data_IF_098109391603
#
_entry.id   IF_098109391603
#
_cell.length_a   1.000
_cell.length_b   1.000
_cell.length_c   1.000
_cell.angle_alpha   90.00
_cell.angle_beta   90.00
_cell.angle_gamma   90.00
#
_symmetry.space_group_name_H-M   'P 1'
#
loop_
_entity.id
_entity.type
_entity.pdbx_description
1 polymer ?
#
# COMPACT_ATOMS: atom_id res chain seq x y z
N UNK A 1 23.15 12.15 -42.27
CA UNK A 1 23.08 11.15 -41.57
C UNK A 1 21.58 10.32 -41.39
N UNK A 2 20.72 9.95 -41.80
CA UNK A 2 19.51 9.44 -41.76
C UNK A 2 19.53 8.08 -41.10
N UNK A 3 19.34 7.56 -39.66
CA UNK A 3 19.37 6.28 -39.20
C UNK A 3 17.86 5.71 -39.79
N UNK A 4 18.04 4.85 -40.57
CA UNK A 4 17.00 3.93 -40.93
C UNK A 4 16.34 3.14 -39.54
N UNK A 5 15.55 3.38 -39.29
CA UNK A 5 14.46 2.54 -37.99
C UNK A 5 14.43 1.28 -38.61
N UNK A 6 14.74 0.32 -38.06
CA UNK A 6 14.80 -0.82 -38.58
C UNK A 6 12.95 -1.04 -39.01
N UNK A 7 12.94 -2.37 -39.49
CA UNK A 7 11.15 -2.61 -39.51
C UNK A 7 10.67 -2.81 -37.91
N UNK A 8 9.35 -2.39 -37.15
CA UNK A 8 9.25 -2.57 -35.98
C UNK A 8 9.15 -3.63 -35.22
N UNK A 9 10.09 -4.11 -34.62
CA UNK A 9 10.05 -5.88 -33.84
C UNK A 9 8.95 -5.91 -33.38
N UNK A 10 8.22 -6.66 -33.37
CA UNK A 10 6.71 -7.29 -33.32
C UNK A 10 6.89 -7.22 -31.96
N UNK A 11 5.90 -6.51 -30.91
CA UNK A 11 5.61 -6.40 -29.92
C UNK A 11 5.02 -7.48 -29.23
N UNK A 12 4.92 -8.49 -29.68
CA UNK A 12 4.22 -10.13 -29.31
C UNK A 12 5.69 -11.18 -29.68
N UNK A 13 6.20 -10.50 -29.87
CA UNK A 13 7.96 -11.44 -30.05
C UNK A 13 8.91 -10.74 -28.46
N UNK A 14 9.00 -9.57 -28.54
CA UNK A 14 9.41 -8.62 -27.68
C UNK A 14 8.91 -8.97 -25.73
N UNK A 15 8.20 -9.09 -25.81
CA UNK A 15 7.27 -9.55 -24.82
C UNK A 15 7.57 -11.24 -24.47
N UNK A 16 7.25 -11.79 -25.56
CA UNK A 16 7.97 -13.23 -25.03
C UNK A 16 9.29 -13.54 -24.83
N UNK A 17 9.80 -13.24 -25.11
CA UNK A 17 11.81 -13.00 -25.36
C UNK A 17 11.52 -12.42 -23.92
N UNK A 18 10.81 -11.43 -23.14
CA UNK A 18 11.03 -10.69 -21.86
C UNK A 18 10.88 -12.09 -20.81
N UNK A 19 9.90 -12.29 -21.36
CA UNK A 19 9.45 -13.53 -20.32
C UNK A 19 10.45 -14.86 -19.97
N UNK A 20 10.88 -15.67 -21.16
CA UNK A 20 12.06 -16.24 -21.09
C UNK A 20 13.45 -15.45 -20.44
N UNK A 21 13.64 -13.88 -20.50
CA UNK A 21 14.71 -13.57 -19.60
C UNK A 21 14.41 -13.40 -18.32
N UNK A 22 13.07 -13.46 -17.59
CA UNK A 22 12.61 -12.78 -16.80
C UNK A 22 12.76 -14.74 -15.19
N UNK A 23 12.00 -15.39 -16.55
CA UNK A 23 12.21 -17.04 -15.58
C UNK A 23 13.77 -17.18 -15.96
N UNK A 24 15.05 -17.10 -16.25
CA UNK A 24 16.28 -17.76 -16.34
C UNK A 24 17.04 -16.87 -15.49
N UNK A 25 17.10 -16.99 -14.38
CA UNK A 25 17.86 -15.91 -13.16
C UNK A 25 18.96 -16.18 -13.09
N UNK A 26 19.62 -16.93 -13.98
CA UNK A 26 21.27 -17.50 -13.36
C UNK A 26 21.92 -17.24 -14.54
N UNK A 27 21.66 -17.23 -15.41
CA UNK A 27 22.61 -17.00 -17.34
C UNK A 27 22.54 -16.03 -17.39
N UNK A 28 21.83 -14.63 -17.24
CA UNK A 28 21.73 -13.62 -18.19
C UNK A 28 22.21 -12.55 -16.97
N UNK A 29 23.26 -11.74 -17.90
CA UNK A 29 23.30 -10.44 -16.89
C UNK A 29 22.29 -9.16 -16.42
N UNK A 30 22.63 -8.86 -15.41
CA UNK A 30 21.28 -7.74 -15.29
C UNK A 30 21.13 -6.79 -15.81
N UNK A 31 22.58 -6.47 -16.67
CA UNK A 31 22.26 -5.35 -17.81
C UNK A 31 21.53 -5.89 -18.98
N UNK A 32 21.66 -7.21 -19.25
CA UNK A 32 20.73 -7.58 -20.43
C UNK A 32 19.21 -7.80 -20.30
N UNK A 33 19.10 -8.07 -19.53
CA UNK A 33 17.33 -7.90 -18.63
C UNK A 33 16.73 -6.58 -18.74
N UNK A 34 17.93 -5.37 -17.85
CA UNK A 34 17.42 -4.19 -18.06
C UNK A 34 17.06 -3.35 -18.80
N UNK A 35 17.99 -3.52 -20.44
CA UNK A 35 18.30 -3.48 -21.69
C UNK A 35 16.75 -3.76 -21.88
N UNK A 36 16.16 -5.15 -21.70
CA UNK A 36 15.43 -5.64 -22.85
C UNK A 36 14.17 -4.90 -21.92
N UNK A 37 13.45 -5.21 -20.79
CA UNK A 37 12.60 -4.53 -19.83
C UNK A 37 12.73 -2.83 -20.81
N UNK A 38 14.18 -2.12 -20.98
CA UNK A 38 13.51 -0.74 -21.60
C UNK A 38 13.45 -0.65 -22.98
N UNK A 39 13.38 -1.56 -23.92
CA UNK A 39 12.95 -1.77 -25.22
C UNK A 39 11.64 -1.93 -25.25
N UNK A 40 11.40 -2.91 -24.37
CA UNK A 40 10.08 -3.42 -24.56
C UNK A 40 8.97 -2.55 -24.27
N UNK A 41 9.33 -1.39 -23.33
CA UNK A 41 9.04 0.03 -22.92
C UNK A 41 8.20 0.79 -24.25
N UNK A 42 10.11 1.17 -24.71
CA UNK A 42 10.13 1.76 -26.06
C UNK A 42 9.26 1.78 -26.96
N UNK A 43 9.56 -0.30 -27.22
CA UNK A 43 8.20 -0.28 -28.26
C UNK A 43 6.73 -0.06 -28.06
N UNK A 44 6.83 -0.45 -26.66
CA UNK A 44 4.78 -0.25 -26.49
C UNK A 44 4.66 1.91 -26.66
N UNK A 45 5.74 2.40 -25.85
CA UNK A 45 5.35 3.95 -26.59
C UNK A 45 5.33 4.04 -28.51
N UNK A 46 6.69 3.57 -28.73
CA UNK A 46 5.88 3.45 -30.46
C UNK A 46 5.02 3.12 -30.64
N UNK A 47 4.25 1.80 -30.30
CA UNK A 47 2.92 1.29 -31.25
C UNK A 47 2.25 2.25 -30.26
N UNK A 48 1.99 2.87 -29.27
CA UNK A 48 0.68 3.69 -29.03
C UNK A 48 1.06 4.69 -29.84
N UNK A 49 2.37 5.57 -29.94
CA UNK A 49 2.25 6.60 -30.67
C UNK A 49 1.65 6.36 -32.06
N UNK A 50 1.72 5.51 -32.71
CA UNK A 50 1.14 5.23 -34.22
C UNK A 50 -0.17 4.69 -33.94
N UNK A 51 -1.10 4.78 -32.96
CA UNK A 51 -2.02 4.21 -32.95
C UNK A 51 -2.37 2.87 -33.25
N UNK A 52 -1.37 1.87 -33.14
CA UNK A 52 -1.50 0.70 -33.82
C UNK A 52 -1.50 -0.71 -32.98
N UNK A 53 -1.31 0.15 -31.14
CA UNK A 53 -1.78 -1.01 -29.76
C UNK A 53 -2.83 -1.21 -29.21
N UNK A 54 -3.01 -2.43 -30.26
CA UNK A 54 -4.34 -3.86 -29.31
C UNK A 54 -3.71 -3.46 -27.59
N UNK A 55 -4.38 -2.23 -26.84
CA UNK A 55 -4.31 -2.70 -25.50
C UNK A 55 -4.76 -3.96 -24.99
N UNK A 56 -5.81 -4.64 -25.83
CA UNK A 56 -6.49 -5.99 -24.88
C UNK A 56 -5.37 -6.99 -25.13
N UNK A 57 -4.58 -7.39 -26.44
CA UNK A 57 -3.73 -8.54 -26.66
C UNK A 57 -2.46 -7.64 -25.76
N UNK A 58 -2.04 -6.59 -25.66
CA UNK A 58 -1.23 -6.06 -24.99
C UNK A 58 -1.55 -6.51 -23.84
N UNK A 59 -2.58 -6.18 -22.60
CA UNK A 59 -2.87 -6.26 -21.71
C UNK A 59 -2.55 -7.90 -21.37
N UNK A 60 -3.16 -8.66 -22.28
CA UNK A 60 -3.16 -10.23 -22.21
C UNK A 60 -2.01 -10.78 -22.02
N UNK A 61 -0.60 -10.38 -22.61
CA UNK A 61 0.16 -10.54 -22.75
C UNK A 61 1.25 -10.22 -21.89
N UNK A 62 1.29 -9.04 -20.95
CA UNK A 62 1.78 -8.40 -19.84
C UNK A 62 1.30 -9.18 -18.88
N UNK A 63 0.23 -9.61 -18.42
CA UNK A 63 -0.70 -10.53 -17.39
C UNK A 63 0.30 -11.46 -17.09
N UNK A 64 1.18 -12.47 -18.21
CA UNK A 64 2.08 -13.28 -18.20
C UNK A 64 3.40 -12.66 -17.65
N UNK A 65 4.07 -11.44 -18.25
CA UNK A 65 5.12 -11.27 -17.31
C UNK A 65 4.38 -10.17 -16.13
N UNK A 66 3.53 -10.24 -15.65
CA UNK A 66 2.86 -9.70 -13.92
C UNK A 66 3.50 -10.15 -12.87
N UNK A 67 3.75 -11.38 -13.19
CA UNK A 67 3.96 -12.45 -11.86
C UNK A 67 5.25 -12.76 -11.86
N UNK A 68 6.43 -12.88 -12.89
CA UNK A 68 7.57 -12.47 -12.76
C UNK A 68 8.33 -11.35 -12.38
N UNK A 69 7.69 -10.46 -12.90
CA UNK A 69 7.71 -9.16 -12.02
C UNK A 69 7.54 -8.88 -11.00
N UNK A 70 6.50 -9.47 -10.48
CA UNK A 70 6.22 -9.11 -8.87
C UNK A 70 7.16 -9.82 -8.51
N UNK A 71 7.45 -11.20 -8.55
CA UNK A 71 8.68 -11.87 -7.80
C UNK A 71 9.96 -10.90 -8.12
N UNK A 72 10.46 -10.55 -9.06
CA UNK A 72 11.79 -9.75 -9.09
C UNK A 72 11.69 -8.68 -8.32
N UNK A 73 10.27 -7.39 -8.30
CA UNK A 73 10.19 -6.60 -7.54
C UNK A 73 10.18 -6.94 -5.83
N UNK A 74 10.05 -8.23 -5.40
CA UNK A 74 10.09 -8.54 -4.19
C UNK A 74 11.01 -8.91 -3.75
N UNK A 75 11.96 -9.73 -4.57
CA UNK A 75 13.36 -10.06 -4.66
C UNK A 75 14.38 -9.61 -4.30
N UNK A 76 14.75 -9.06 -2.52
CA UNK A 76 15.75 -8.37 -2.29
C UNK A 76 17.63 -8.37 -2.92
N UNK A 77 17.63 -8.88 -3.73
CA UNK A 77 18.96 -9.54 -4.51
C UNK A 77 18.52 -8.79 -5.96
N UNK A 78 17.53 -8.44 -6.07
CA UNK A 78 17.54 -7.97 -7.68
C UNK A 78 17.99 -6.42 -7.71
N UNK A 79 19.13 -6.22 -8.83
CA UNK A 79 19.91 -5.02 -9.04
C UNK A 79 19.18 -4.08 -8.81
N UNK A 80 19.53 -2.33 -8.50
CA UNK A 80 18.34 -1.38 -8.95
C UNK A 80 18.16 -1.20 -10.46
N UNK A 81 18.66 -1.42 -11.48
CA UNK A 81 18.80 -0.79 -12.36
C UNK A 81 17.93 -1.71 -13.40
N UNK A 82 17.56 -3.07 -12.74
CA UNK A 82 16.12 -3.71 -12.74
C UNK A 82 15.03 -3.51 -12.69
N UNK A 83 15.10 -2.94 -11.61
CA UNK A 83 14.27 -2.60 -10.82
C UNK A 83 13.49 -0.94 -11.05
N UNK A 84 14.55 -0.14 -11.61
CA UNK A 84 14.09 1.25 -12.23
C UNK A 84 13.50 0.74 -13.86
N UNK A 85 14.29 0.01 -14.84
CA UNK A 85 13.52 -0.62 -15.91
C UNK A 85 12.03 -1.14 -15.70
N UNK A 86 11.65 -2.12 -14.85
CA UNK A 86 10.62 -2.68 -14.42
C UNK A 86 9.78 -1.23 -13.78
N UNK A 87 10.13 -0.67 -13.10
CA UNK A 87 9.26 0.70 -12.79
C UNK A 87 8.45 1.64 -13.86
N UNK A 88 9.52 1.87 -14.77
CA UNK A 88 9.54 2.71 -16.28
C UNK A 88 9.00 2.05 -17.08
N UNK A 89 8.77 0.63 -17.15
CA UNK A 89 7.80 -0.69 -18.07
C UNK A 89 6.01 -0.47 -17.26
N UNK A 90 5.99 -0.18 -16.31
CA UNK A 90 4.99 0.18 -15.48
C UNK A 90 4.74 0.93 -15.82
N UNK A 91 5.15 1.92 -15.28
CA UNK A 91 4.89 3.45 -15.35
C UNK A 91 4.46 3.94 -16.92
N UNK A 92 4.73 3.20 -18.03
CA UNK A 92 4.69 3.74 -19.41
C UNK A 92 3.18 2.90 -19.39
N UNK A 93 2.92 1.78 -19.07
CA UNK A 93 2.15 0.80 -19.58
C UNK A 93 0.69 1.00 -19.03
N UNK A 94 0.72 1.97 -17.53
CA UNK A 94 -0.39 2.48 -16.96
C UNK A 94 -0.62 3.62 -17.42
N UNK A 95 -0.16 4.70 -18.13
CA UNK A 95 -0.13 6.04 -18.85
C UNK A 95 -0.90 5.66 -20.18
N UNK A 96 -0.53 4.46 -20.98
CA UNK A 96 -0.90 3.87 -21.93
C UNK A 96 -2.44 3.60 -22.06
N UNK A 97 -2.92 2.56 -21.04
CA UNK A 97 -3.97 1.52 -20.83
C UNK A 97 -4.84 2.39 -20.17
N UNK A 98 -4.33 3.03 -18.90
CA UNK A 98 -5.35 3.69 -18.13
C UNK A 98 -6.06 2.16 -16.82
N UNK A 99 -7.54 2.72 -17.49
CA UNK A 99 -7.85 1.42 -16.52
C UNK A 99 -8.07 0.48 -16.53
N UNK A 100 -8.26 -0.08 -17.78
CA UNK A 100 -7.72 -1.46 -18.04
C UNK A 100 -6.05 -2.04 -17.90
N UNK A 101 -5.69 -1.63 -17.15
CA UNK A 101 -3.84 -2.01 -16.57
C UNK A 101 -4.45 -2.65 -15.13
N UNK A 102 -5.60 -1.80 -14.45
CA UNK A 102 -6.34 -2.21 -13.11
C UNK A 102 -5.77 -3.93 -12.58
N UNK A 103 -5.60 -5.02 -13.54
CA UNK A 103 -5.68 -6.20 -12.85
C UNK A 103 -4.10 -6.32 -12.42
N UNK A 104 -3.30 -5.74 -13.51
CA UNK A 104 -2.07 -5.56 -12.99
C UNK A 104 -1.37 -4.73 -12.47
N UNK A 105 -2.21 -3.59 -11.62
CA UNK A 105 -2.24 -2.76 -11.13
C UNK A 105 -2.02 -3.08 -9.56
N UNK A 106 -2.80 -3.88 -9.27
CA UNK A 106 -2.98 -4.59 -8.43
C UNK A 106 -2.16 -5.82 -7.62
N UNK A 107 -1.50 -6.32 -9.11
CA UNK A 107 -0.41 -7.28 -8.55
C UNK A 107 0.69 -6.37 -8.31
N UNK A 108 1.04 -5.17 -8.48
CA UNK A 108 2.50 -4.42 -8.39
C UNK A 108 2.20 -3.66 -7.45
N UNK A 109 1.49 -2.88 -7.08
CA UNK A 109 1.18 -1.54 -6.84
C UNK A 109 1.76 -1.80 -5.16
N UNK A 110 1.44 -2.55 -4.44
CA UNK A 110 1.67 -3.20 -2.76
C UNK A 110 3.68 -3.14 -2.87
N UNK A 111 4.28 -3.42 -4.08
CA UNK A 111 5.75 -3.23 -4.49
C UNK A 111 6.06 -2.06 -4.13
N UNK A 112 5.40 -1.13 -5.47
CA UNK A 112 5.85 0.12 -6.07
C UNK A 112 5.56 0.89 -4.93
N UNK A 113 4.83 0.90 -3.44
CA UNK A 113 4.97 1.61 -2.57
C UNK A 113 6.13 1.31 -1.43
N UNK A 114 6.56 0.20 -1.44
CA UNK A 114 7.14 -0.19 -0.73
C UNK A 114 8.66 0.52 -1.12
N UNK A 115 8.60 0.11 -2.76
CA UNK A 115 10.35 0.77 -3.29
C UNK A 115 10.14 1.89 -3.11
N UNK A 116 9.08 2.53 -2.58
CA UNK A 116 9.51 4.64 -2.41
C UNK A 116 10.05 4.88 -1.67
N UNK A 117 10.50 3.72 -0.71
CA UNK A 117 12.02 3.96 0.26
C UNK A 117 13.24 2.92 0.27
N UNK A 118 13.57 2.52 -0.89
CA UNK A 118 14.42 1.78 -0.99
C UNK A 118 16.00 2.82 -1.12
N UNK A 119 16.63 2.13 -0.73
CA UNK A 119 18.01 2.80 -0.40
C UNK A 119 18.81 3.83 -1.65
N UNK A 120 18.75 2.82 -3.04
CA UNK A 120 18.48 3.64 -4.19
C UNK A 120 17.93 5.18 -4.32
N UNK A 121 18.12 6.53 -4.31
CA UNK A 121 17.51 7.41 -4.59
C UNK A 121 16.68 7.40 -6.01
N UNK A 122 17.42 6.78 -6.99
CA UNK A 122 16.77 7.05 -8.35
C UNK A 122 15.62 5.85 -8.29
N UNK A 123 15.69 4.70 -7.50
CA UNK A 123 14.70 3.26 -7.53
C UNK A 123 13.67 4.29 -6.69
N UNK A 124 13.67 5.08 -5.98
CA UNK A 124 12.79 5.60 -4.71
C UNK A 124 12.01 6.18 -5.56
N UNK A 125 12.75 7.63 -6.10
CA UNK A 125 11.89 8.55 -6.86
C UNK A 125 11.16 7.50 -8.31
N UNK A 126 11.59 6.90 -9.10
CA UNK A 126 11.07 6.35 -10.30
C UNK A 126 9.59 5.27 -9.44
N UNK A 127 9.94 4.73 -8.21
CA UNK A 127 8.59 4.05 -7.44
C UNK A 127 7.74 5.25 -7.22
N UNK A 128 7.77 6.67 -6.78
CA UNK A 128 6.99 7.37 -6.38
C UNK A 128 6.13 7.98 -7.61
N UNK A 129 7.09 8.67 -9.01
CA UNK A 129 6.49 8.29 -10.22
C UNK A 129 5.82 7.82 -10.72
N UNK A 130 5.84 6.12 -10.68
CA UNK A 130 4.91 4.95 -10.78
C UNK A 130 4.09 5.27 -9.61
N UNK A 131 3.98 5.34 -8.76
CA UNK A 131 2.64 5.42 -7.81
C UNK A 131 2.05 6.18 -8.19
N UNK A 132 2.36 7.66 -8.56
CA UNK A 132 1.90 8.29 -8.78
C UNK A 132 0.89 8.47 -10.09
N UNK A 133 1.65 7.54 -10.94
CA UNK A 133 0.67 7.50 -12.53
C UNK A 133 -0.28 6.58 -12.08
N UNK A 134 -0.02 5.26 -11.13
CA UNK A 134 -1.00 4.40 -11.20
C UNK A 134 -2.19 4.72 -10.28
N UNK A 135 -1.71 5.77 -9.21
CA UNK A 135 -2.93 6.33 -8.37
C UNK A 135 -4.03 7.43 -9.64
N UNK A 136 -3.19 7.75 -10.38
CA UNK A 136 -3.79 9.15 -11.48
C UNK A 136 -4.71 8.86 -12.63
N UNK A 137 -4.10 7.36 -13.22
CA UNK A 137 -4.29 7.07 -14.27
C UNK A 137 -5.49 5.41 -14.46
N UNK A 138 -5.39 4.95 -13.27
CA UNK A 138 -5.83 3.24 -13.45
C UNK A 138 -6.65 2.81 -11.90
N UNK A 139 -6.50 3.11 -11.04
CA UNK A 139 -7.19 2.73 -9.83
C UNK A 139 -6.66 1.50 -9.29
N UNK A 140 -6.87 0.92 -7.74
CA UNK A 140 -6.56 0.02 -7.61
C UNK A 140 -6.80 -0.77 -6.27
N UNK A 141 -6.84 -2.07 -5.26
CA UNK A 141 -8.13 -2.13 -4.93
C UNK A 141 -6.64 -1.73 -3.33
N UNK A 142 -7.66 -0.21 -2.59
CA UNK A 142 -7.32 -0.23 -1.65
C UNK A 142 -6.89 -1.14 0.27
N UNK A 143 -7.95 -2.42 -0.20
CA UNK A 143 -7.37 -2.99 1.10
C UNK A 143 -6.11 -4.29 0.40
N UNK A 144 -5.70 -4.09 -0.35
CA UNK A 144 -4.33 -4.65 -0.81
C UNK A 144 -3.31 -3.77 0.08
N UNK A 145 -3.44 -2.51 -0.03
CA UNK A 145 -2.60 -1.55 0.32
C UNK A 145 -2.45 -1.85 1.80
N UNK A 146 -4.12 -1.64 2.72
CA UNK A 146 -4.40 -2.05 3.87
C UNK A 146 -3.50 -3.26 4.53
N UNK A 147 -3.61 -3.96 4.10
CA UNK A 147 -3.56 -5.82 4.01
C UNK A 147 -1.55 -5.47 4.26
N UNK A 148 -0.73 -4.76 3.28
CA UNK A 148 0.34 -5.06 3.23
C UNK A 148 0.89 -3.82 4.52
N UNK A 149 0.69 -2.95 4.60
CA UNK A 149 0.62 -1.91 5.97
C UNK A 149 0.96 -3.11 6.83
N UNK A 150 0.06 -3.90 7.43
CA UNK A 150 -0.06 -4.79 8.80
C UNK A 150 0.81 -5.46 8.69
N UNK A 151 1.67 -5.90 7.24
CA UNK A 151 2.43 -7.37 7.72
C UNK A 151 3.74 -7.08 7.59
N UNK A 152 4.20 -5.18 7.52
CA UNK A 152 5.66 -5.07 7.96
C UNK A 152 6.36 -5.35 9.22
N UNK A 153 7.35 -5.56 9.03
CA UNK A 153 8.26 -6.36 10.38
C UNK A 153 8.93 -5.13 11.33
N UNK A 154 8.78 -3.57 10.52
CA UNK A 154 9.77 -2.73 11.81
C UNK A 154 8.76 -1.47 11.35
N UNK A 155 8.57 -0.95 12.88
CA UNK A 155 7.72 0.25 12.98
C UNK A 155 8.34 1.50 11.66
N UNK A 156 9.53 1.95 11.77
CA UNK A 156 9.83 2.00 10.52
C UNK A 156 9.47 2.38 9.27
N UNK A 157 9.54 0.72 8.38
CA UNK A 157 9.22 0.32 7.02
C UNK A 157 7.52 1.02 6.88
N UNK A 158 7.14 0.33 8.29
CA UNK A 158 5.35 0.70 8.36
C UNK A 158 5.07 2.32 8.07
N UNK A 159 5.79 3.29 8.58
CA UNK A 159 6.17 4.74 8.60
C UNK A 159 6.43 5.03 7.34
N UNK A 160 7.56 4.53 7.08
CA UNK A 160 8.19 5.05 5.33
C UNK A 160 6.81 4.41 4.39
N UNK A 161 6.21 3.34 4.60
CA UNK A 161 5.18 3.30 4.04
C UNK A 161 4.13 4.08 3.79
N UNK A 162 3.55 4.03 5.38
CA UNK A 162 2.47 5.22 5.32
C UNK A 162 2.65 6.60 4.52
N UNK A 163 3.71 7.05 4.75
CA UNK A 163 4.05 8.38 4.13
C UNK A 163 4.18 8.33 2.94
N UNK A 164 4.58 7.47 2.60
CA UNK A 164 4.82 7.15 0.21
C UNK A 164 3.27 7.17 0.32
N UNK A 165 2.53 6.35 0.79
CA UNK A 165 0.65 6.20 0.45
C UNK A 165 0.03 7.52 0.99
N UNK A 166 0.49 8.18 1.80
CA UNK A 166 -0.15 9.05 2.29
C UNK A 166 -0.53 10.26 1.21
N UNK A 167 0.66 10.77 0.66
CA UNK A 167 0.69 11.14 -0.62
C UNK A 167 0.24 11.09 -1.81
N UNK A 168 -0.45 9.98 -2.05
CA UNK A 168 -1.57 9.25 -3.21
C UNK A 168 -3.00 9.70 -2.72
N UNK A 169 -3.19 10.46 -1.37
CA UNK A 169 -4.62 10.37 -1.22
C UNK A 169 -5.13 11.25 -1.93
N UNK A 170 -4.59 12.73 -1.38
CA UNK A 170 -5.55 13.61 -2.24
C UNK A 170 -6.18 13.58 -3.85
N UNK A 171 -4.87 12.82 -4.32
CA UNK A 171 -5.16 12.26 -5.82
C UNK A 171 -6.86 11.03 -5.77
N UNK A 172 -6.51 9.97 -5.00
CA UNK A 172 -7.06 8.88 -4.97
C UNK A 172 -9.05 10.01 -4.52
N UNK A 173 -8.99 10.84 -3.78
CA UNK A 173 -10.89 11.06 -3.33
C UNK A 173 -10.91 12.17 -4.46
N UNK A 174 -10.41 12.89 -5.00
CA UNK A 174 -10.17 13.39 -6.25
C UNK A 174 -10.79 13.10 -7.42
N UNK A 175 -10.15 11.85 -7.96
CA UNK A 175 -10.54 11.22 -8.86
C UNK A 175 -10.85 9.85 -8.99
N UNK A 176 -10.90 9.37 -8.03
CA UNK A 176 -11.50 7.79 -8.12
C UNK A 176 -13.03 7.86 -8.05
N UNK A 177 -13.88 6.64 -8.18
CA UNK A 177 -15.13 6.71 -7.70
C UNK A 177 -15.70 6.36 -6.22
N UNK A 178 -16.59 7.57 -5.61
CA UNK A 178 -16.29 7.56 -4.38
C UNK A 178 -17.21 6.01 -3.32
N UNK A 179 -17.11 5.16 -4.36
CA UNK A 179 -17.76 3.68 -3.84
C UNK A 179 -16.37 3.05 -3.69
N UNK A 180 -15.31 3.57 -4.39
CA UNK A 180 -13.68 2.74 -4.39
C UNK A 180 -13.17 3.66 -3.33
N UNK A 181 -13.46 4.67 -3.39
CA UNK A 181 -12.05 5.74 -1.79
C UNK A 181 -12.88 4.52 -0.56
N UNK A 182 -11.87 4.33 0.36
CA UNK A 182 -12.17 3.35 1.63
C UNK A 182 -11.97 4.68 2.62
N UNK A 183 -12.59 5.31 2.83
CA UNK A 183 -12.62 6.77 3.17
C UNK A 183 -11.74 6.32 5.20
N UNK A 184 -12.34 5.49 5.29
CA UNK A 184 -12.33 5.23 6.75
C UNK A 184 -10.35 4.66 6.76
N UNK A 185 -10.19 3.48 5.87
CA UNK A 185 -8.94 2.86 5.87
C UNK A 185 -8.01 3.91 5.41
N UNK A 186 -8.28 4.96 5.06
CA UNK A 186 -7.20 5.83 4.55
C UNK A 186 -6.97 7.02 5.64
N UNK A 187 -8.23 7.26 6.56
CA UNK A 187 -7.88 7.74 7.51
C UNK A 187 -6.96 6.72 8.67
N UNK A 188 -7.06 5.78 8.18
CA UNK A 188 -6.22 5.05 9.59
C UNK A 188 -4.36 5.48 9.01
N UNK A 189 -4.70 5.61 7.98
CA UNK A 189 -3.33 5.58 7.30
C UNK A 189 -2.63 6.94 7.44
N UNK A 190 -3.14 7.84 7.56
CA UNK A 190 -2.98 9.74 7.70
C UNK A 190 -2.89 9.45 8.91
N UNK A 191 -3.41 8.93 9.71
CA UNK A 191 -3.39 8.80 11.32
C UNK A 191 -2.16 8.22 12.06
N UNK A 192 -1.59 6.51 11.30
CA UNK A 192 -0.15 6.63 11.47
C UNK A 192 0.77 7.48 11.30
N UNK A 193 0.55 8.33 10.47
CA UNK A 193 1.54 9.48 9.98
C UNK A 193 1.60 10.84 11.25
N UNK A 194 0.09 10.95 10.88
CA UNK A 194 0.69 12.04 11.91
C UNK A 194 0.39 12.28 13.83
N UNK A 195 0.79 10.77 14.24
CA UNK A 195 1.08 10.33 15.49
C UNK A 195 1.97 9.83 15.58
N UNK A 196 3.14 9.87 14.66
CA UNK A 196 4.81 9.96 14.95
C UNK A 196 4.80 11.21 15.91
N UNK A 197 6.30 10.80 16.89
CA UNK A 197 6.94 11.91 16.97
C UNK A 197 7.39 12.69 16.47
N UNK A 198 8.12 12.83 15.28
CA UNK A 198 9.07 13.05 14.59
C UNK A 198 8.18 14.27 13.34
N UNK A 199 8.35 15.76 13.80
CA UNK A 199 7.88 16.52 13.04
C UNK A 199 7.58 16.30 11.49
N UNK A 200 9.04 15.75 11.05
CA UNK A 200 8.91 16.01 9.48
C UNK A 200 7.81 14.89 9.23
N UNK A 201 7.95 13.08 9.67
CA UNK A 201 6.92 12.35 9.33
C UNK A 201 5.35 12.94 9.45
N UNK A 202 4.96 13.79 10.42
CA UNK A 202 3.68 14.50 10.58
C UNK A 202 3.53 15.30 9.54
N UNK A 203 4.11 15.76 9.12
CA UNK A 203 4.09 16.95 7.64
C UNK A 203 3.37 16.36 6.44
N UNK A 204 3.64 15.37 6.22
CA UNK A 204 2.84 14.70 5.01
C UNK A 204 1.50 14.26 5.41
N UNK A 205 0.86 14.26 6.47
CA UNK A 205 -0.43 13.98 7.02
C UNK A 205 -0.84 14.74 6.89
N UNK A 206 -0.83 15.83 6.84
CA UNK A 206 -2.18 17.03 6.64
C UNK A 206 -2.59 17.68 5.60
N UNK A 207 -1.94 17.19 4.59
CA UNK A 207 -2.44 17.89 3.09
C UNK A 207 -3.47 16.37 2.95
N UNK A 208 -2.97 15.31 2.59
CA UNK A 208 -4.03 14.28 2.84
C UNK A 208 -5.56 14.46 3.90
N UNK A 209 -4.90 14.74 4.79
CA UNK A 209 -5.83 15.02 6.20
C UNK A 209 -7.40 16.03 5.82
N UNK A 210 -6.72 17.25 4.92
CA UNK A 210 -7.70 17.80 4.50
C UNK A 210 -8.47 17.89 3.29
N UNK A 211 -7.89 17.24 2.65
CA UNK A 211 -8.51 16.75 0.96
C UNK A 211 -9.12 15.42 1.54
N UNK A 212 -9.35 14.43 2.46
CA UNK A 212 -10.07 13.61 2.95
C UNK A 212 -10.93 14.29 3.93
N UNK A 213 -11.07 15.65 4.61
CA UNK A 213 -11.84 16.50 5.31
C UNK A 213 -12.69 16.78 4.06
N UNK A 214 -12.45 17.35 2.90
CA UNK A 214 -13.09 17.82 1.87
C UNK A 214 -14.41 16.92 1.28
N UNK A 215 -13.85 15.83 1.18
CA UNK A 215 -14.09 14.77 0.48
C UNK A 215 -15.50 13.98 1.69
N UNK A 216 -15.25 14.11 2.63
CA UNK A 216 -16.45 13.78 3.71
C UNK A 216 -17.19 14.85 3.37
N UNK A 217 -17.22 15.86 3.57
CA UNK A 217 -17.84 17.59 3.94
C UNK A 217 -18.88 17.31 2.94
N UNK A 218 -18.30 16.77 1.38
CA UNK A 218 -19.58 16.36 0.22
C UNK A 218 -20.29 15.11 0.94
N UNK A 219 -20.45 14.18 1.01
CA UNK A 219 -21.51 13.54 1.50
C UNK A 219 -22.03 13.58 3.07
N UNK A 220 -21.43 14.74 3.91
CA UNK A 220 -21.98 14.52 5.25
C UNK A 220 -22.13 15.69 6.15
N UNK A 221 -23.31 15.94 7.00
CA UNK A 221 -23.33 17.43 8.00
C UNK A 221 -22.32 17.93 8.37
N UNK A 222 -21.75 19.36 7.87
CA UNK A 222 -20.64 19.69 8.11
C UNK A 222 -20.47 20.25 9.75
N UNK A 223 -21.45 20.45 10.43
CA UNK A 223 -21.38 20.66 11.86
C UNK A 223 -20.85 19.87 12.95
N UNK A 224 -21.76 18.71 12.54
CA UNK A 224 -20.97 16.99 13.05
C UNK A 224 -19.78 16.51 12.75
N UNK A 225 -19.34 16.62 11.53
CA UNK A 225 -18.21 15.95 10.72
C UNK A 225 -16.59 17.11 11.57
N UNK A 226 -17.11 18.63 11.73
CA UNK A 226 -15.61 18.95 12.06
C UNK A 226 -15.70 18.96 13.82
N UNK A 227 -16.74 18.49 14.19
CA UNK A 227 -16.94 17.66 15.73
C UNK A 227 -16.13 16.66 15.65
N UNK A 228 -16.41 15.74 14.64
CA UNK A 228 -16.03 14.22 14.80
C UNK A 228 -14.48 14.48 15.06
N UNK A 229 -13.89 15.52 13.81
CA UNK A 229 -12.57 15.27 13.60
C UNK A 229 -11.72 16.20 14.76
N UNK A 230 -12.28 17.51 15.20
CA UNK A 230 -11.59 17.68 16.79
C UNK A 230 -12.06 16.67 17.70
N UNK A 231 -12.65 15.86 17.99
CA UNK A 231 -12.35 14.77 18.98
C UNK A 231 -11.31 13.42 18.87
N UNK A 232 -10.89 13.75 17.78
CA UNK A 232 -9.75 12.80 17.20
C UNK A 232 -8.28 13.59 17.40
N UNK A 233 -8.51 14.83 16.76
CA UNK A 233 -6.95 15.44 16.74
C UNK A 233 -6.73 15.82 17.82
N UNK A 234 -5.22 15.52 18.30
CA UNK A 234 -4.60 16.39 19.29
C UNK A 234 -4.13 17.84 19.23
N UNK A 235 -4.27 18.75 20.34
CA UNK A 235 -3.79 19.85 20.07
C UNK A 235 -2.71 20.55 19.27
N UNK A 236 -1.66 19.59 19.34
CA UNK A 236 -0.63 20.12 18.57
C UNK A 236 -0.49 19.18 17.25
N UNK A 237 -1.13 18.22 16.92
CA UNK A 237 -1.99 18.43 15.09
C UNK A 237 -2.68 19.29 14.74
N UNK A 238 -3.69 19.99 15.37
CA UNK A 238 -4.75 21.16 15.27
C UNK A 238 -3.84 22.43 14.65
N UNK A 239 -2.63 23.03 16.27
CA UNK A 239 -2.08 23.96 15.59
C UNK A 239 -0.63 23.85 14.41
N UNK A 240 -0.69 23.02 14.32
CA UNK A 240 0.25 22.52 13.11
C UNK A 240 -0.19 22.34 11.88
N UNK A 241 -1.89 21.79 11.78
CA UNK A 241 -3.10 22.40 10.57
C UNK A 241 -3.21 23.86 10.27
N UNK A 242 -2.53 24.77 11.49
CA UNK A 242 -2.97 26.04 11.17
C UNK A 242 -1.85 26.46 10.20
N UNK A 243 -0.57 26.06 10.55
CA UNK A 243 0.43 26.69 10.33
C UNK A 243 0.91 26.09 8.33
N UNK A 244 0.75 24.41 8.52
CA UNK A 244 0.82 24.04 7.50
C UNK A 244 -0.08 23.56 5.83
N UNK A 245 -1.38 23.70 6.86
CA UNK A 245 -2.54 23.66 5.63
C UNK A 245 -3.29 25.17 6.00
N UNK A 246 -3.22 26.25 6.16
CA UNK A 246 -4.22 27.48 6.95
C UNK A 246 -5.22 27.67 6.26
N UNK A 247 -5.29 26.98 4.83
CA UNK A 247 -6.57 27.52 3.92
C UNK A 247 -7.37 26.60 3.77
N UNK A 248 -6.96 25.06 3.66
CA UNK A 248 -7.84 23.85 3.41
C UNK A 248 -9.18 24.33 4.27
N UNK A 249 -10.25 23.42 3.60
CA UNK A 249 -11.73 23.45 4.47
C UNK A 249 -11.75 23.06 5.44
N UNK A 250 -10.59 21.98 5.70
CA UNK A 250 -10.12 21.61 7.67
C UNK A 250 -10.26 23.05 8.65
N UNK A 251 -9.12 23.27 7.98
CA UNK A 251 -8.62 24.63 8.93
C UNK A 251 -9.38 25.25 9.11
N UNK A 252 -10.27 26.24 8.10
CA UNK A 252 -11.13 27.25 8.01
C UNK A 252 -12.31 26.80 9.15
N UNK A 253 -12.90 25.40 9.36
CA UNK A 253 -14.07 25.12 9.14
C UNK A 253 -13.96 24.53 10.95
N UNK A 254 -12.75 23.90 11.14
CA UNK A 254 -12.27 23.70 13.10
C UNK A 254 -12.02 25.59 13.60
N UNK A 255 -11.38 26.27 12.94
CA UNK A 255 -10.79 27.54 13.45
C UNK A 255 -11.90 28.40 14.48
N UNK A 256 -13.20 28.08 14.19
CA UNK A 256 -13.87 28.85 15.06
C UNK A 256 -14.36 28.31 16.53
N UNK A 257 -14.15 26.48 16.68
CA UNK A 257 -14.28 25.96 17.35
C UNK A 257 -13.30 26.14 18.80
N UNK A 258 -11.77 26.41 18.44
CA UNK A 258 -10.81 25.94 18.76
C UNK A 258 -10.68 27.81 19.18
N UNK A 259 -10.91 28.99 19.22
CA UNK A 259 -10.93 30.10 19.04
C UNK A 259 -11.76 30.51 20.23
N UNK A 260 -13.55 30.13 20.46
CA UNK A 260 -14.44 29.98 21.52
C UNK A 260 -13.92 28.85 22.94
N UNK A 261 -12.57 28.26 22.79
CA UNK A 261 -12.33 27.06 23.82
C UNK A 261 -13.34 26.33 24.08
N UNK A 262 -14.17 26.13 23.16
CA UNK A 262 -15.61 24.84 23.51
C UNK A 262 -15.46 23.56 23.38
N UNK A 263 -14.03 23.21 23.21
CA UNK A 263 -13.28 21.96 22.54
C UNK A 263 -12.49 21.35 23.33
N UNK A 264 -12.29 20.38 24.12
CA UNK A 264 -11.64 19.10 24.85
C UNK A 264 -10.58 18.52 23.85
N UNK A 265 -9.54 18.76 23.60
CA UNK A 265 -8.76 18.02 22.96
C UNK A 265 -8.59 16.63 23.18
N UNK A 266 -8.10 15.77 22.68
CA UNK A 266 -7.82 14.45 22.24
C UNK A 266 -6.63 14.45 23.42
N UNK A 267 -6.42 13.36 24.29
CA UNK A 267 -5.28 13.20 24.36
C UNK A 267 -4.15 12.27 23.65
N UNK A 268 -2.83 12.62 23.69
CA UNK A 268 -1.80 12.33 22.21
C UNK A 268 -1.77 10.89 22.50
N UNK A 269 -2.05 10.60 23.33
CA UNK A 269 -1.67 8.63 23.25
C UNK A 269 -2.91 7.73 23.17
N UNK A 270 -3.84 8.60 22.63
CA UNK A 270 -5.45 7.85 22.43
C UNK A 270 -5.42 7.70 20.89
N UNK A 271 -4.93 6.25 20.37
CA UNK A 271 -5.26 5.92 19.28
C UNK A 271 -6.46 6.29 18.45
N UNK A 272 -6.10 7.34 17.16
CA UNK A 272 -7.35 8.21 16.24
C UNK A 272 -8.34 7.05 15.62
N UNK A 273 -9.08 7.59 15.89
CA UNK A 273 -10.55 6.53 15.20
C UNK A 273 -10.92 7.50 14.09
N UNK A 274 -11.24 6.83 13.08
CA UNK A 274 -11.69 7.45 11.55
C UNK A 274 -13.30 8.41 12.23
N UNK A 275 -13.40 10.09 11.65
CA UNK A 275 -14.37 10.53 12.20
C UNK A 275 -15.96 9.79 12.13
N UNK A 276 -15.75 9.31 10.70
CA UNK A 276 -16.93 8.97 10.25
C UNK A 276 -17.18 7.48 10.91
N UNK A 277 -16.10 6.71 11.69
CA UNK A 277 -16.83 5.64 12.10
C UNK A 277 -17.01 6.25 13.64
N UNK A 278 -15.87 7.72 14.47
CA UNK A 278 -16.57 7.67 15.57
C UNK A 278 -18.19 8.03 15.72
N UNK A 279 -18.60 8.76 14.53
CA UNK A 279 -20.11 8.93 14.51
C UNK A 279 -21.08 7.52 14.31
N UNK A 280 -20.72 6.45 13.77
CA UNK A 280 -21.08 5.36 13.55
C UNK A 280 -21.53 4.80 14.84
N UNK A 281 -20.29 4.93 15.83
CA UNK A 281 -20.45 4.14 16.86
C UNK A 281 -20.99 5.11 17.90
N UNK A 282 -21.24 6.08 17.81
CA UNK A 282 -21.44 7.13 18.96
C UNK A 282 -23.28 7.59 18.41
N UNK A 283 -23.71 7.53 17.39
CA UNK A 283 -24.63 7.29 16.87
C UNK A 283 -25.73 5.90 17.10
N UNK A 284 -25.31 5.33 17.89
CA UNK A 284 -26.15 4.18 17.87
C UNK A 284 -27.30 5.16 19.08
N UNK A 285 -28.23 5.07 18.53
CA UNK A 285 -29.72 5.28 19.43
C UNK A 285 -29.74 4.57 20.41
N UNK A 286 -29.59 5.08 22.10
CA UNK A 286 -30.40 4.75 22.98
C UNK A 286 -31.83 4.57 22.99
N UNK A 287 -32.07 3.39 22.24
CA UNK A 287 -33.46 2.91 21.76
C UNK A 287 -33.73 1.99 23.33
N UNK A 288 -34.71 2.94 24.41
CA UNK A 288 -35.13 2.32 25.57
C UNK A 288 -36.04 1.01 25.12
N UNK A 289 -34.89 -0.01 25.73
CA UNK A 289 -35.34 -1.32 25.53
C UNK A 289 -36.92 -1.37 26.99
N UNK A 290 -37.86 -2.00 26.13
CA UNK A 290 -37.48 -3.03 27.06
C UNK A 290 -38.20 -4.50 25.15
N UNK A 291 -37.82 -5.19 24.80
CA UNK A 291 -38.47 -7.06 24.93
C UNK A 291 -38.37 -7.43 23.66
N UNK A 292 -38.01 -9.29 23.35
CA UNK A 292 -38.27 -9.70 22.04
C UNK A 292 -36.96 -9.89 21.42
N UNK A 293 -36.63 -11.34 21.85
CA UNK A 293 -35.12 -12.04 21.22
C UNK A 293 -35.50 -12.34 19.62
N UNK A 294 -35.21 -11.84 18.68
CA UNK A 294 -34.41 -12.50 17.03
C UNK A 294 -33.87 -11.01 16.72
N UNK A 295 -32.44 -11.15 16.19
CA UNK A 295 -31.54 -10.20 15.31
C UNK A 295 -30.39 -10.47 15.04
N UNK A 296 -30.29 -11.58 15.51
CA UNK A 296 -28.14 -12.41 15.23
C UNK A 296 -28.46 -13.12 13.85
N UNK A 297 -29.61 -13.39 13.03
CA UNK A 297 -29.53 -14.40 11.97
C UNK A 297 -29.91 -13.16 10.84
N UNK A 298 -30.33 -11.94 10.82
CA UNK A 298 -30.21 -11.02 9.88
C UNK A 298 -29.19 -10.58 8.96
N UNK A 299 -28.09 -10.52 10.05
CA UNK A 299 -26.89 -10.06 9.73
C UNK A 299 -25.75 -10.83 8.92
N UNK A 300 -26.12 -12.27 9.10
CA UNK A 300 -25.13 -13.51 8.51
C UNK A 300 -25.68 -13.40 7.46
N UNK A 301 -26.97 -13.69 6.85
CA UNK A 301 -27.52 -13.47 5.66
C UNK A 301 -27.39 -12.64 4.23
N UNK A 302 -26.94 -10.97 4.50
CA UNK A 302 -26.62 -10.00 4.19
C UNK A 302 -25.21 -9.84 3.21
N UNK A 303 -24.27 -10.63 4.46
CA UNK A 303 -23.02 -10.48 3.74
C UNK A 303 -22.75 -11.87 2.67
N UNK A 304 -23.64 -12.75 2.68
CA UNK A 304 -23.78 -13.53 1.32
C UNK A 304 -24.30 -13.35 -0.07
N UNK A 305 -25.01 -12.57 -0.10
CA UNK A 305 -25.95 -11.94 -1.39
C UNK A 305 -25.09 -10.25 -1.93
N UNK A 306 -23.77 -10.20 -1.58
CA UNK A 306 -22.96 -9.58 -2.22
C UNK A 306 -21.90 -10.42 -3.43
N UNK A 307 -23.04 -10.78 -4.36
CA UNK A 307 -22.37 -11.39 -6.00
C UNK A 307 -21.76 -10.32 -6.58
N UNK A 308 -20.05 -10.84 -6.79
CA UNK A 308 -19.68 -9.71 -7.25
C UNK A 308 -20.50 -9.79 -8.95
N UNK A 309 -20.15 -8.86 -9.91
CA UNK A 309 -20.83 -8.67 -11.02
C UNK A 309 -19.78 -9.65 -12.10
N UNK A 310 -20.56 -10.86 -13.05
CA UNK A 310 -19.65 -12.07 -13.03
C UNK A 310 -18.63 -11.46 -14.55
N UNK A 311 -17.60 -11.72 -14.02
CA UNK A 311 -16.62 -11.46 -14.90
C UNK A 311 -16.58 -12.55 -16.13
N UNK A 312 -16.48 -11.34 -17.50
CA UNK A 312 -16.53 -12.45 -18.63
C UNK A 312 -15.20 -13.24 -19.06
N UNK A 313 -14.65 -13.56 -18.19
CA UNK A 313 -13.39 -14.40 -18.73
C UNK A 313 -13.21 -15.69 -17.59
N UNK A 314 -13.92 -16.36 -18.05
CA UNK A 314 -13.53 -17.92 -17.90
C UNK A 314 -12.74 -18.69 -16.51
N UNK A 315 -13.57 -19.14 -15.73
CA UNK A 315 -13.16 -20.23 -15.14
C UNK A 315 -12.19 -21.36 -15.44
N UNK A 316 -11.16 -21.36 -15.24
CA UNK A 316 -10.02 -22.24 -15.45
C UNK A 316 -10.70 -23.43 -13.71
N UNK A 317 -10.92 -24.93 -13.98
CA UNK A 317 -10.97 -25.56 -13.10
C UNK A 317 -9.85 -25.41 -11.46
N UNK A 318 -10.35 -25.21 -10.34
CA UNK A 318 -9.86 -25.08 -9.19
C UNK A 318 -8.52 -26.27 -9.12
N UNK A 319 -7.92 -26.30 -8.86
CA UNK A 319 -6.77 -27.33 -8.32
C UNK A 319 -7.36 -27.93 -7.30
N UNK A 320 -7.76 -29.30 -6.99
CA UNK A 320 -8.40 -29.69 -6.20
C UNK A 320 -7.68 -29.59 -4.56
N UNK A 321 -8.12 -29.10 -3.83
CA UNK A 321 -7.97 -28.57 -2.28
C UNK A 321 -7.29 -29.63 -1.68
N UNK A 322 -6.34 -29.99 -1.09
CA UNK A 322 -5.81 -30.80 -0.80
C UNK A 322 -6.45 -30.12 1.07
N UNK A 323 -6.38 -31.46 2.26
CA UNK A 323 -7.25 -30.59 3.40
C UNK A 323 -6.68 -29.89 3.98
N UNK A 324 -7.32 -28.91 4.82
CA UNK A 324 -6.40 -27.80 5.90
C UNK A 324 -5.81 -28.83 6.39
N UNK A 325 -4.52 -28.40 6.68
CA UNK A 325 -3.64 -28.83 7.87
C UNK A 325 -4.00 -26.95 8.74
N UNK A 326 -4.55 -27.82 9.56
CA UNK A 326 -4.65 -26.98 11.03
C UNK A 326 -3.35 -26.15 11.11
N UNK A 327 -3.81 -24.94 11.84
CA UNK A 327 -3.11 -23.91 12.15
C UNK A 327 -2.85 -24.51 13.24
N UNK A 328 -1.85 -25.20 13.96
CA UNK A 328 -1.04 -26.09 15.30
C UNK A 328 -0.58 -24.36 16.20
N UNK A 329 -1.90 -24.26 17.15
CA UNK A 329 -1.29 -23.69 18.07
C UNK A 329 -0.18 -23.41 18.50
N UNK A 330 1.62 -23.53 18.50
CA UNK A 330 2.26 -24.43 19.08
C UNK A 330 1.92 -23.30 20.70
N UNK A 331 2.06 -24.62 21.55
CA UNK A 331 1.70 -24.24 22.85
C UNK A 331 2.77 -23.43 23.65
N UNK A 332 2.05 -22.82 24.64
CA UNK A 332 2.85 -21.96 25.25
C UNK A 332 4.40 -22.44 26.41
N UNK A 333 3.87 -23.81 25.98
CA UNK A 333 5.20 -24.47 26.58
C UNK A 333 6.33 -24.99 25.35
N UNK A 334 5.93 -25.19 24.29
CA UNK A 334 7.27 -24.70 23.10
C UNK A 334 7.82 -23.52 23.31
N UNK A 335 6.93 -22.67 23.20
CA UNK A 335 7.94 -21.15 23.27
C UNK A 335 9.21 -20.87 24.68
N UNK A 336 8.10 -21.49 25.60
CA UNK A 336 9.28 -21.37 27.35
C UNK A 336 10.71 -22.69 26.80
N UNK A 337 10.21 -23.77 26.18
CA UNK A 337 11.36 -24.88 26.17
C UNK A 337 12.30 -24.12 25.03
N UNK A 338 11.86 -23.68 24.09
CA UNK A 338 12.79 -22.58 22.93
C UNK A 338 14.04 -21.37 23.70
N UNK A 339 13.12 -20.66 24.58
CA UNK A 339 13.39 -19.85 25.10
C UNK A 339 14.97 -20.29 26.19
N UNK A 340 14.14 -21.24 26.99
CA UNK A 340 14.68 -21.84 28.06
C UNK A 340 16.45 -22.72 27.31
N UNK A 341 16.12 -23.08 26.41
CA UNK A 341 16.76 -23.57 25.17
C UNK A 341 17.82 -22.48 24.88
N UNK A 342 17.44 -21.16 24.70
CA UNK A 342 18.40 -20.36 24.11
C UNK A 342 19.26 -19.79 25.00
N UNK A 343 18.95 -19.50 26.32
CA UNK A 343 19.73 -19.39 27.59
C UNK A 343 20.73 -20.25 27.82
N UNK A 344 20.05 -21.52 27.67
CA UNK A 344 21.39 -22.36 28.41
C UNK A 344 22.52 -22.71 27.42
N UNK A 345 22.25 -22.58 26.09
CA UNK A 345 23.36 -22.32 24.71
C UNK A 345 24.28 -20.77 25.35
N UNK A 346 23.84 -19.84 25.99
CA UNK A 346 24.24 -18.92 25.72
C UNK A 346 25.39 -19.12 27.10
N UNK A 347 24.81 -20.03 27.97
CA UNK A 347 25.61 -19.71 29.06
C UNK A 347 26.87 -21.22 29.59
N UNK A 348 26.65 -22.03 28.47
CA UNK A 348 27.65 -22.89 27.54
C UNK A 348 28.82 -21.97 26.93
N UNK A 349 28.37 -20.80 25.89
CA UNK A 349 29.02 -20.03 25.46
C UNK A 349 30.05 -19.06 26.61
N UNK A 350 29.27 -18.85 27.42
CA UNK A 350 29.93 -18.20 28.49
C UNK A 350 31.03 -18.89 29.11
N UNK A 351 30.48 -19.77 29.38
CA UNK A 351 31.60 -20.77 30.31
C UNK A 351 32.46 -21.43 29.53
N UNK A 352 32.50 -21.69 27.97
CA UNK A 352 33.38 -21.65 27.51
C UNK A 352 34.71 -20.72 27.09
N UNK A 353 33.99 -19.54 27.04
CA UNK A 353 34.48 -18.14 27.17
C UNK A 353 35.79 -18.44 28.43
N UNK A 354 35.23 -18.48 29.55
CA UNK A 354 36.08 -18.13 30.64
C UNK A 354 36.59 -19.29 31.13
N UNK A 355 36.39 -20.66 30.49
CA UNK A 355 37.12 -21.48 30.44
C UNK A 355 38.72 -21.20 29.69
N UNK A 356 38.79 -20.79 28.33
CA UNK A 356 39.34 -20.11 27.57
C UNK A 356 40.36 -19.03 27.74
N UNK A 357 39.93 -18.08 28.81
CA UNK A 357 40.17 -16.91 29.44
C UNK A 357 41.33 -17.94 30.63
N UNK A 358 40.29 -18.89 31.79
CA UNK A 358 41.41 -19.14 32.70
C UNK A 358 42.45 -20.34 32.12
N UNK A 359 42.47 -20.63 30.78
CA UNK A 359 43.75 -21.46 30.13
C UNK A 359 44.98 -20.58 29.91
N UNK A 360 44.11 -19.76 28.94
CA UNK A 360 45.43 -18.74 28.81
C UNK A 360 45.82 -17.69 30.45
N UNK A 361 45.30 -17.96 31.29
CA UNK A 361 46.01 -17.15 32.31
C UNK A 361 47.29 -18.12 32.80
N UNK A 362 46.91 -19.43 32.80
CA UNK A 362 48.13 -20.56 33.46
C UNK A 362 48.94 -20.79 32.71
N UNK A 363 49.01 -20.76 31.35
CA UNK A 363 49.60 -20.75 30.48
C UNK A 363 50.19 -19.73 29.63
#
# INVERSE_FOLDING_TARGET
MLRRTGPSANLTDKVEHMADLLEIDESYSSSTVALALDQLGECVCEHSDRRSLDVDDFLYRFDLLADDIHEKMENPRTLSQVLISILRLIHCSATICGEPFRPIADKVVVRVVVLCSHADKRVSSMARDCLTTLTECVSYDLRLIMRAGERLRTEEESIHFCVAFSSQIPSIVQSWAPNEVLDTELFQIISNVLMDDRRDVRTHGYAPLAALFEFHRDNYDEKDLVQSYLEQLPKQTVDEIFSHVPQSALAKAIRPFVRRQTHHFAAKRKQMQSPVLARKLFQTPMEKNPSSSTSMAYSRQQLRQREAPPSAFKRRPAPRRAPSSAYRQRSLLDLLLSWLWFWVVVLLAVFGFLSLIWFLWIH
#
